data_IF_731565368866
#
_entry.id   IF_731565368866
#
_cell.length_a   1.000
_cell.length_b   1.000
_cell.length_c   1.000
_cell.angle_alpha   90.00
_cell.angle_beta   90.00
_cell.angle_gamma   90.00
#
_symmetry.space_group_name_H-M   'P 1'
#
loop_
_entity.id
_entity.type
_entity.pdbx_description
1 polymer ?
#
# COMPACT_ATOMS: atom_id res chain seq x y z
N UNK A 1 13.01 -10.54 -10.23
CA UNK A 1 12.32 -11.92 -10.32
C UNK A 1 11.63 -11.05 -11.45
N UNK A 2 10.28 -10.16 -11.17
CA UNK A 2 9.35 -10.14 -12.20
C UNK A 2 9.66 -9.10 -13.80
N UNK A 3 10.68 -8.00 -12.78
CA UNK A 3 10.89 -6.93 -13.74
C UNK A 3 11.68 -7.72 -14.99
N UNK A 4 11.84 -7.02 -16.24
CA UNK A 4 12.63 -7.51 -17.41
C UNK A 4 14.41 -6.65 -17.15
N UNK A 5 13.78 -5.78 -16.59
CA UNK A 5 15.25 -4.22 -16.00
C UNK A 5 16.19 -5.58 -14.66
N UNK A 6 15.90 -6.36 -13.97
CA UNK A 6 16.05 -7.20 -13.16
C UNK A 6 17.42 -8.45 -13.81
N UNK A 7 16.85 -8.81 -15.73
CA UNK A 7 17.58 -9.26 -16.26
C UNK A 7 19.36 -9.62 -15.83
N UNK A 8 19.24 -10.47 -15.54
CA UNK A 8 21.27 -10.68 -15.54
C UNK A 8 22.04 -10.38 -13.87
N UNK A 9 20.95 -9.78 -13.16
CA UNK A 9 21.39 -8.75 -12.24
C UNK A 9 21.88 -9.78 -11.14
N UNK A 10 21.19 -10.84 -10.82
CA UNK A 10 21.20 -12.05 -9.89
C UNK A 10 21.19 -13.47 -10.63
N UNK A 11 21.43 -14.56 -10.16
CA UNK A 11 21.61 -15.89 -10.23
C UNK A 11 20.56 -16.89 -9.25
N UNK A 12 20.03 -16.00 -8.26
CA UNK A 12 19.74 -17.03 -7.02
C UNK A 12 18.90 -15.87 -6.53
N UNK A 13 17.73 -16.29 -6.18
CA UNK A 13 16.69 -15.18 -4.92
C UNK A 13 15.92 -15.99 -3.57
N UNK A 14 15.89 -15.09 -2.62
CA UNK A 14 15.19 -15.51 -1.63
C UNK A 14 13.74 -15.13 -1.21
N UNK A 15 12.42 -15.28 -1.01
CA UNK A 15 11.40 -14.74 -0.41
C UNK A 15 11.13 -15.24 1.12
N UNK A 16 10.83 -14.29 1.57
CA UNK A 16 10.70 -14.32 3.14
C UNK A 16 9.22 -14.13 3.52
N UNK A 17 8.28 -14.40 3.79
CA UNK A 17 6.78 -14.70 3.97
C UNK A 17 6.26 -13.40 3.48
N UNK A 18 6.23 -13.55 2.11
CA UNK A 18 5.61 -12.26 1.33
C UNK A 18 6.12 -12.68 -0.35
N UNK A 19 5.46 -12.35 -1.53
CA UNK A 19 5.42 -12.60 -2.74
C UNK A 19 4.93 -11.35 -3.46
N UNK A 20 4.78 -11.21 -4.68
CA UNK A 20 4.67 -10.27 -5.35
C UNK A 20 2.92 -10.39 -6.18
N UNK A 21 2.47 -11.40 -5.18
CA UNK A 21 0.95 -11.95 -5.75
C UNK A 21 0.22 -11.94 -4.65
N UNK A 22 0.94 -11.34 -3.25
CA UNK A 22 -0.28 -11.23 -1.85
C UNK A 22 -0.99 -9.99 -2.19
N UNK A 23 -1.90 -10.20 -1.65
CA UNK A 23 -3.04 -9.19 -1.81
C UNK A 23 -2.47 -7.75 -1.14
N UNK A 24 -1.54 -7.54 -0.45
CA UNK A 24 -1.15 -6.04 0.33
C UNK A 24 0.52 -6.04 -0.55
N UNK A 25 1.08 -6.66 -1.98
CA UNK A 25 1.90 -5.98 -2.61
C UNK A 25 1.61 -5.75 -4.05
N UNK A 26 0.54 -5.37 -4.58
CA UNK A 26 0.38 -5.16 -5.65
C UNK A 26 -0.93 -4.14 -5.69
N UNK A 27 -0.95 -2.92 -6.26
CA UNK A 27 -2.16 -2.01 -6.34
C UNK A 27 -2.57 -1.55 -7.38
N UNK A 28 -4.11 -2.09 -7.64
CA UNK A 28 -5.18 -2.28 -9.04
C UNK A 28 -5.63 -1.01 -9.78
N UNK A 29 -5.94 -0.12 -8.72
CA UNK A 29 -6.29 0.85 -8.80
C UNK A 29 -5.55 2.29 -8.10
N UNK A 30 -4.69 2.57 -8.60
CA UNK A 30 -3.31 3.82 -8.20
C UNK A 30 -3.75 4.82 -8.20
N UNK A 31 -4.71 5.23 -9.32
CA UNK A 31 -5.33 6.54 -9.21
C UNK A 31 -6.72 6.74 -8.48
N UNK A 32 -7.60 5.59 -8.04
CA UNK A 32 -8.25 5.93 -7.29
C UNK A 32 -7.69 6.25 -5.66
N UNK A 33 -6.90 5.71 -4.89
CA UNK A 33 -5.94 6.29 -3.71
C UNK A 33 -5.52 7.58 -4.12
N UNK A 34 -4.86 7.91 -5.23
CA UNK A 34 -4.48 9.68 -5.63
C UNK A 34 -5.63 10.26 -5.44
N UNK A 35 -6.89 10.04 -5.95
CA UNK A 35 -7.72 10.76 -6.35
C UNK A 35 -8.42 11.06 -4.57
N UNK A 36 -8.72 9.97 -3.90
CA UNK A 36 -8.76 10.19 -2.38
C UNK A 36 -7.93 10.89 -1.71
N UNK A 37 -6.80 11.13 -1.82
CA UNK A 37 -5.63 11.75 -0.96
C UNK A 37 -5.66 13.39 -1.60
N UNK A 38 -5.57 13.48 -2.61
CA UNK A 38 -6.17 15.19 -3.30
C UNK A 38 -7.54 15.80 -2.93
N UNK A 39 -8.59 14.46 -2.65
CA UNK A 39 -9.75 15.43 -1.90
C UNK A 39 -8.95 15.31 -0.67
N UNK A 40 -9.13 14.84 0.35
CA UNK A 40 -8.25 14.97 2.02
C UNK A 40 -7.56 16.65 1.70
N UNK A 41 -6.65 16.69 1.03
CA UNK A 41 -6.00 17.69 0.82
C UNK A 41 -6.87 19.14 -0.27
N UNK A 42 -8.00 18.87 0.09
CA UNK A 42 -9.08 19.94 -0.80
C UNK A 42 -8.99 20.16 -2.31
N UNK A 43 -8.62 19.27 -2.93
CA UNK A 43 -8.77 19.31 -4.30
C UNK A 43 -9.46 17.95 -5.00
N UNK A 44 -10.76 18.36 -5.00
CA UNK A 44 -11.32 17.27 -6.12
C UNK A 44 -11.42 17.33 -7.49
N UNK A 45 -10.96 16.67 -7.98
CA UNK A 45 -10.71 16.28 -9.03
C UNK A 45 -10.54 14.78 -9.71
N UNK A 46 -11.06 14.60 -10.79
CA UNK A 46 -10.47 13.19 -11.81
C UNK A 46 -9.14 13.51 -12.83
N UNK A 47 -8.89 14.66 -12.57
CA UNK A 47 -7.85 14.64 -14.37
C UNK A 47 -6.48 14.44 -13.68
N UNK A 48 -5.46 14.08 -14.20
CA UNK A 48 -4.60 13.37 -14.33
C UNK A 48 -3.40 14.21 -14.00
N UNK A 49 -3.55 15.09 -15.00
CA UNK A 49 -2.61 16.31 -14.27
C UNK A 49 -2.81 17.43 -13.53
N UNK A 50 -4.15 17.30 -13.12
CA UNK A 50 -4.15 18.65 -11.83
C UNK A 50 -4.17 17.79 -10.46
N UNK A 51 -4.09 16.65 -10.36
CA UNK A 51 -3.61 15.50 -9.53
C UNK A 51 -1.81 15.52 -9.32
N UNK A 52 -1.42 16.04 -10.72
CA UNK A 52 0.08 15.84 -10.97
C UNK A 52 0.70 17.10 -10.55
N UNK A 53 -0.04 18.14 -10.57
CA UNK A 53 0.35 19.45 -10.55
C UNK A 53 0.18 19.59 -8.90
N UNK A 54 -0.85 19.28 -8.27
CA UNK A 54 -1.21 20.04 -6.78
C UNK A 54 -0.06 18.64 -6.49
N UNK A 55 0.24 17.30 -6.25
CA UNK A 55 1.15 16.74 -5.83
C UNK A 55 2.44 17.06 -5.48
N UNK A 56 3.00 17.88 -6.98
CA UNK A 56 4.08 18.16 -7.00
C UNK A 56 4.38 19.76 -6.31
N UNK A 57 3.39 20.39 -5.88
CA UNK A 57 3.55 21.87 -5.51
C UNK A 57 3.01 21.61 -3.59
N UNK A 58 2.25 20.46 -3.07
CA UNK A 58 2.04 20.07 -2.07
C UNK A 58 3.26 20.25 -0.65
N UNK A 59 2.61 20.87 0.65
CA UNK A 59 3.71 20.54 0.99
C UNK A 59 3.71 18.86 1.69
N UNK A 60 5.11 18.29 1.31
CA UNK A 60 5.18 16.64 1.83
C UNK A 60 4.77 16.23 2.72
N UNK A 61 4.99 17.07 4.19
CA UNK A 61 4.06 16.68 5.44
C UNK A 61 2.59 16.27 5.22
N UNK A 62 2.31 17.76 4.57
CA UNK A 62 0.77 17.85 4.50
C UNK A 62 0.13 16.09 3.31
N UNK A 63 1.19 16.37 2.60
CA UNK A 63 0.72 14.98 1.27
C UNK A 63 0.91 14.12 2.47
N UNK A 64 1.66 13.54 3.05
CA UNK A 64 2.30 12.40 3.48
C UNK A 64 1.00 12.16 5.11
N UNK A 65 0.63 13.16 5.55
CA UNK A 65 -0.24 13.11 6.94
C UNK A 65 -1.82 12.97 6.34
N UNK A 66 -2.06 13.74 4.74
CA UNK A 66 -3.12 13.09 4.07
C UNK A 66 -3.69 12.12 3.80
N UNK A 67 -2.25 11.28 3.38
CA UNK A 67 -1.77 9.62 2.81
C UNK A 67 -2.28 8.86 4.17
N UNK A 68 -1.23 9.50 5.38
CA UNK A 68 -1.52 8.64 6.89
C UNK A 68 -3.41 8.10 7.17
N UNK A 69 -4.55 9.15 6.56
CA UNK A 69 -5.94 9.32 6.74
C UNK A 69 -6.73 7.86 5.60
N UNK A 70 -6.32 8.28 4.67
CA UNK A 70 -5.89 7.61 3.44
C UNK A 70 -6.48 6.04 3.94
N UNK A 71 -4.61 5.50 4.24
CA UNK A 71 -4.30 4.58 5.20
C UNK A 71 -5.18 3.70 5.79
N UNK A 72 -5.68 4.65 7.33
CA UNK A 72 -6.34 4.46 8.47
C UNK A 72 -7.45 3.85 8.23
N UNK A 73 -8.51 4.78 7.26
CA UNK A 73 -9.94 4.60 7.00
C UNK A 73 -9.68 3.27 6.41
N UNK A 74 -8.75 3.06 5.65
CA UNK A 74 -9.14 1.50 5.34
C UNK A 74 -8.46 0.21 5.92
N UNK A 75 -7.59 0.56 6.49
CA UNK A 75 -7.18 -0.25 8.13
C UNK A 75 -8.37 -0.31 8.56
N UNK A 76 -9.62 0.64 8.62
CA UNK A 76 -10.64 -0.02 9.35
C UNK A 76 -11.61 -1.54 9.21
N UNK A 77 -11.26 -1.69 8.00
CA UNK A 77 -11.54 -3.45 8.39
C UNK A 77 -10.32 -4.11 7.82
N UNK A 78 -10.04 -5.19 9.43
CA UNK A 78 -8.86 -6.04 8.58
C UNK A 78 -9.76 -7.22 7.88
N UNK A 79 -10.56 -7.78 7.42
CA UNK A 79 -10.80 -8.45 6.65
C UNK A 79 -10.67 -8.45 4.88
N UNK A 80 -10.55 -6.95 4.95
CA UNK A 80 -9.75 -6.34 3.74
C UNK A 80 -8.38 -6.03 3.92
N UNK A 81 -7.41 -7.14 3.85
CA UNK A 81 -5.83 -7.34 4.09
C UNK A 81 -5.83 -6.60 2.52
N UNK A 82 -6.38 -6.49 1.70
CA UNK A 82 -6.21 -5.53 0.26
C UNK A 82 -5.56 -3.74 0.90
N UNK A 83 -4.63 -3.76 1.36
CA UNK A 83 -3.85 -2.39 1.69
C UNK A 83 -3.34 -2.07 0.77
N UNK A 84 -4.16 -1.44 -0.72
CA UNK A 84 -3.19 -1.61 -1.84
C UNK A 84 -3.25 0.05 -1.58
N UNK A 85 -1.94 0.30 -1.02
CA UNK A 85 -1.67 1.89 -0.10
C UNK A 85 -0.33 2.20 -0.63
N UNK A 86 0.53 2.94 -1.78
CA UNK A 86 1.26 3.45 -2.02
C UNK A 86 2.35 2.15 -2.00
N UNK A 87 1.92 1.03 -2.92
CA UNK A 87 2.44 -0.30 -3.32
C UNK A 87 2.77 -0.43 -4.81
N UNK A 88 3.70 -1.17 -5.57
CA UNK A 88 3.55 -1.35 -6.85
C UNK A 88 2.11 -1.50 -7.88
N UNK A 89 2.22 -0.75 -8.82
CA UNK A 89 1.37 -0.94 -9.55
C UNK A 89 1.95 -0.77 -11.32
N UNK A 90 0.86 -1.52 -11.90
CA UNK A 90 1.15 -1.21 -13.78
C UNK A 90 1.54 0.06 -13.99
N UNK A 91 2.77 0.42 -14.97
CA UNK A 91 3.25 2.10 -15.35
C UNK A 91 2.49 2.03 -16.53
N UNK A 92 1.97 2.70 -16.64
CA UNK A 92 1.02 2.99 -18.01
C UNK A 92 1.75 4.23 -18.68
N UNK A 93 1.80 4.59 -19.96
CA UNK A 93 1.64 5.88 -20.71
C UNK A 93 2.74 7.03 -20.46
N UNK A 94 3.50 6.78 -19.46
CA UNK A 94 4.74 7.82 -19.49
C UNK A 94 6.26 6.80 -20.29
N UNK A 95 6.45 7.88 -21.12
CA UNK A 95 8.00 7.69 -22.15
C UNK A 95 9.13 7.13 -21.08
N UNK A 96 9.54 6.51 -20.93
CA UNK A 96 11.03 6.28 -20.52
C UNK A 96 10.80 4.47 -20.27
N UNK A 97 11.80 3.81 -19.60
CA UNK A 97 12.21 2.85 -19.14
C UNK A 97 11.19 2.75 -17.76
N UNK A 98 10.47 1.36 -17.54
CA UNK A 98 9.31 0.78 -16.83
C UNK A 98 9.68 -0.12 -15.66
N UNK A 99 9.45 -0.42 -14.85
CA UNK A 99 9.44 -1.30 -14.12
C UNK A 99 8.65 -2.54 -14.05
N UNK A 100 7.77 -2.09 -14.12
CA UNK A 100 6.70 -3.16 -14.26
C UNK A 100 5.18 -2.67 -14.90
N UNK A 101 5.21 -3.38 -16.14
CA UNK A 101 3.86 -2.91 -16.54
C UNK A 101 2.53 -4.00 -16.81
N UNK A 102 2.41 -5.25 -16.06
CA UNK A 102 1.74 -6.16 -15.49
C UNK A 102 1.29 -6.49 -14.64
N UNK A 103 0.19 -6.47 -13.87
CA UNK A 103 -0.10 -7.13 -12.69
C UNK A 103 1.08 -8.49 -12.62
N UNK A 104 1.66 -8.92 -11.77
CA UNK A 104 2.73 -10.13 -11.04
C UNK A 104 1.85 -11.03 -11.10
N UNK A 105 0.64 -11.14 -11.03
CA UNK A 105 -0.17 -12.77 -11.71
C UNK A 105 -0.03 -12.97 -13.34
N UNK A 106 -0.44 -11.83 -14.06
CA UNK A 106 -0.40 -11.71 -15.53
C UNK A 106 1.24 -12.27 -15.98
N UNK A 107 2.06 -11.33 -15.34
CA UNK A 107 4.03 -12.30 -16.02
C UNK A 107 4.07 -13.32 -15.80
N UNK A 108 3.24 -13.68 -13.99
CA UNK A 108 4.24 -15.06 -13.88
C UNK A 108 3.20 -16.01 -14.85
N UNK A 109 1.72 -16.11 -15.62
CA UNK A 109 1.24 -16.92 -16.13
C UNK A 109 1.61 -16.96 -17.49
N UNK A 110 2.36 -15.46 -17.85
CA UNK A 110 3.12 -16.07 -19.41
C UNK A 110 4.17 -16.47 -19.59
N UNK A 111 5.25 -16.61 -18.08
CA UNK A 111 6.11 -17.24 -17.65
C UNK A 111 7.43 -15.78 -18.31
N UNK A 112 6.66 -14.88 -18.39
CA UNK A 112 7.88 -13.60 -18.96
C UNK A 112 8.23 -12.69 -18.08
N UNK A 113 9.38 -13.50 -17.17
CA UNK A 113 9.99 -13.25 -15.93
C UNK A 113 11.89 -13.39 -15.91
N UNK A 114 12.54 -13.51 -15.19
CA UNK A 114 13.66 -13.80 -14.80
C UNK A 114 13.52 -14.72 -14.18
N UNK A 115 13.95 -16.29 -14.64
CA UNK A 115 13.96 -17.88 -14.42
C UNK A 115 15.48 -18.11 -13.54
N UNK A 116 15.36 -17.96 -12.41
CA UNK A 116 16.64 -17.98 -11.23
C UNK A 116 15.84 -19.14 -10.15
N UNK A 117 16.85 -20.15 -9.86
CA UNK A 117 16.37 -20.61 -8.73
C UNK A 117 16.06 -19.57 -7.54
N UNK A 118 14.80 -19.97 -6.64
CA UNK A 118 14.27 -19.53 -5.78
C UNK A 118 14.01 -20.22 -4.86
N UNK A 119 14.31 -19.75 -3.40
CA UNK A 119 13.44 -20.09 -2.50
C UNK A 119 12.58 -19.52 -1.90
N UNK A 120 11.63 -19.65 -1.40
CA UNK A 120 10.11 -19.18 -0.43
C UNK A 120 9.96 -19.98 0.88
N UNK A 121 9.95 -18.67 2.03
CA UNK A 121 9.33 -19.59 3.33
C UNK A 121 8.47 -18.92 3.94
N UNK A 122 7.77 -19.05 4.99
CA UNK A 122 6.96 -18.29 5.86
C UNK A 122 7.30 -18.65 7.43
N UNK A 123 6.51 -18.00 8.30
CA UNK A 123 6.77 -18.84 9.46
C UNK A 123 5.27 -19.78 10.15
N UNK A 124 5.67 -19.84 10.84
CA UNK A 124 4.13 -20.91 11.38
C UNK A 124 3.41 -19.72 11.70
N UNK A 125 3.62 -18.76 11.87
CA UNK A 125 2.45 -17.60 12.37
C UNK A 125 2.94 -16.24 11.84
N UNK A 126 2.80 -16.26 11.00
CA UNK A 126 2.87 -15.05 10.05
C UNK A 126 1.86 -14.51 9.54
N UNK A 127 0.30 -14.94 9.58
CA UNK A 127 -0.78 -13.99 10.34
C UNK A 127 -0.85 -13.54 12.03
N UNK A 128 -0.18 -13.32 12.47
CA UNK A 128 0.04 -12.93 13.63
C UNK A 128 0.00 -11.30 14.11
N UNK A 129 1.01 -10.82 12.75
CA UNK A 129 0.81 -9.70 12.53
C UNK A 129 0.13 -8.76 12.67
N UNK A 130 -1.14 -9.07 11.89
CA UNK A 130 -2.87 -8.86 11.04
C UNK A 130 -3.67 -8.85 12.77
N UNK A 131 -3.39 -9.66 13.69
CA UNK A 131 -3.89 -9.72 15.07
C UNK A 131 -3.13 -8.59 16.13
N UNK A 132 -2.00 -8.29 16.21
CA UNK A 132 -1.35 -7.46 16.66
C UNK A 132 -1.76 -6.16 16.23
N UNK A 133 -2.09 -6.10 15.13
CA UNK A 133 -2.51 -4.78 14.04
C UNK A 133 -4.45 -4.37 15.09
N UNK A 134 -5.14 -5.35 14.93
CA UNK A 134 -6.26 -5.13 15.64
C UNK A 134 -6.56 -4.91 16.89
N UNK A 135 -5.59 -5.60 17.86
CA UNK A 135 -5.14 -5.42 19.60
C UNK A 135 -5.23 -3.72 19.56
N UNK A 136 -3.81 -3.37 18.73
CA UNK A 136 -3.68 -1.98 18.54
C UNK A 136 -4.70 -0.47 18.45
N UNK A 137 -5.33 -1.06 17.40
CA UNK A 137 -6.87 -0.07 17.25
C UNK A 137 -7.49 -0.07 18.62
N UNK A 138 -7.85 -1.64 18.81
CA UNK A 138 -8.84 -0.98 20.14
C UNK A 138 -8.65 -0.24 21.58
N UNK A 139 -7.20 -0.53 21.96
CA UNK A 139 -6.50 0.22 22.83
C UNK A 139 -6.53 1.87 22.03
N UNK A 140 -6.08 2.10 21.01
CA UNK A 140 -6.50 3.82 20.94
C UNK A 140 -7.54 4.18 20.81
N UNK A 141 -8.71 3.57 20.39
CA UNK A 141 -10.12 4.12 20.65
C UNK A 141 -10.53 3.94 22.18
N UNK A 142 -9.96 2.89 23.13
CA UNK A 142 -10.06 2.97 24.27
C UNK A 142 -9.44 4.70 25.24
N UNK A 143 -7.78 4.59 24.56
CA UNK A 143 -7.24 5.84 25.79
C UNK A 143 -7.68 7.26 24.78
N UNK A 144 -8.61 7.15 23.64
CA UNK A 144 -9.41 8.44 22.73
C UNK A 144 -10.82 8.30 24.00
N UNK A 145 -11.71 7.23 24.33
CA UNK A 145 -12.85 7.47 24.89
C UNK A 145 -12.68 7.53 26.39
N UNK A 146 -11.29 7.24 27.23
CA UNK A 146 -11.01 7.58 28.07
C UNK A 146 -10.52 9.00 28.54
N UNK A 147 -9.67 9.41 27.48
CA UNK A 147 -9.36 10.32 27.52
C UNK A 147 -10.12 12.02 27.28
N UNK A 148 -11.38 11.41 26.04
CA UNK A 148 -12.73 12.27 26.04
C UNK A 148 -13.41 12.14 27.38
N UNK A 149 -13.70 11.06 27.69
CA UNK A 149 -14.43 10.71 29.09
C UNK A 149 -13.79 11.89 30.78
N UNK A 150 -12.61 12.05 30.47
CA UNK A 150 -11.96 11.99 31.23
C UNK A 150 -11.98 13.61 31.29
N UNK A 151 -11.98 14.81 30.18
CA UNK A 151 -11.60 15.90 29.96
C UNK A 151 -13.22 16.46 30.13
N UNK A 152 -14.16 15.65 29.25
CA UNK A 152 -15.69 16.32 28.84
C UNK A 152 -16.57 15.78 29.55
N UNK A 153 -16.33 14.76 30.35
CA UNK A 153 -17.57 14.49 31.33
C UNK A 153 -17.46 14.01 33.03
N UNK A 154 -16.25 14.77 33.35
CA UNK A 154 -15.95 15.19 34.99
C UNK A 154 -15.62 13.72 35.34
N UNK A 155 -15.34 13.85 36.67
CA UNK A 155 -15.11 12.44 37.60
C UNK A 155 -16.91 12.71 38.17
N UNK A 156 -17.38 11.94 38.06
CA UNK A 156 -19.03 11.44 38.97
C UNK A 156 -18.44 11.35 40.20
#
# INVERSE_FOLDING_TARGET
ILSPLSKGLFHRAIGQSGTAVSPWAFNPAPKVVATEIAHIMGVVTTNNQRLYDHFMTANSTALTLASDVVLFAKLQNIRDININYYVPCAEVGRKGQKFITKPPIEILKEGNFNQVPMMVGTTDADGTIFLACEFLKLNTIFVVVLFLKRNYYGPQ
#
